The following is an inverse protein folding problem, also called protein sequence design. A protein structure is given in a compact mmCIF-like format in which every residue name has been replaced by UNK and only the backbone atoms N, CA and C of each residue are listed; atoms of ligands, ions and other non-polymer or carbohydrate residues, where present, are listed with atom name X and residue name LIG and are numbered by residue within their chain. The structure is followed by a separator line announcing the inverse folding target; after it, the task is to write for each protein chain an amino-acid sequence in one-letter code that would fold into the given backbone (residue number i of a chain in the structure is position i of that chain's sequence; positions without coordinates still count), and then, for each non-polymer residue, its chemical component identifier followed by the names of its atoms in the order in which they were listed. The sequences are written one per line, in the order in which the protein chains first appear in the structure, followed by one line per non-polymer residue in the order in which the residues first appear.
data_IF_690523985794
#
_entry.id   IF_690523985794
#
_cell.length_a   1.000
_cell.length_b   1.000
_cell.length_c   1.000
_cell.angle_alpha   90.00
_cell.angle_beta   90.00
_cell.angle_gamma   90.00
#
_symmetry.space_group_name_H-M   'P 1'
#
loop_
_entity.id
_entity.type
_entity.pdbx_description
1 polymer ?
#
# COMPACT_ATOMS: atom_id res chain seq x y z
N UNK A 1 -10.21 10.92 -11.14
CA UNK A 1 -8.84 10.42 -11.30
C UNK A 1 -8.88 9.72 -9.74
N UNK A 2 -8.33 8.44 -9.76
CA UNK A 2 -7.27 8.19 -8.66
C UNK A 2 -5.49 8.27 -8.64
N UNK A 3 -5.06 7.86 -7.62
CA UNK A 3 -3.50 7.81 -7.85
C UNK A 3 -2.99 6.84 -7.98
N UNK A 4 -1.85 6.19 -8.32
CA UNK A 4 -1.08 5.26 -8.89
C UNK A 4 -1.52 3.95 -9.69
N UNK A 5 -2.59 3.62 -9.78
CA UNK A 5 -3.65 2.74 -10.33
C UNK A 5 -4.65 3.27 -10.58
N UNK A 6 -5.20 3.05 -12.00
CA UNK A 6 -6.86 2.93 -12.51
C UNK A 6 -7.26 1.78 -13.62
N UNK A 7 -8.47 2.31 -14.31
CA UNK A 7 -9.12 1.27 -14.86
C UNK A 7 -8.03 0.52 -16.45
N UNK A 8 -7.61 1.12 -16.68
CA UNK A 8 -6.14 0.86 -18.06
C UNK A 8 -4.88 0.51 -17.26
N UNK A 9 -4.52 0.68 -15.93
CA UNK A 9 -3.19 0.31 -15.21
C UNK A 9 -3.28 -1.62 -16.07
N UNK A 10 -2.08 -1.44 -16.97
CA UNK A 10 -1.71 -3.37 -17.26
C UNK A 10 -0.92 -3.70 -16.37
N UNK A 11 -0.94 -4.77 -15.38
CA UNK A 11 -0.85 -5.55 -14.60
C UNK A 11 0.00 -6.98 -15.01
N UNK A 12 1.57 -7.01 -14.20
CA UNK A 12 1.97 -7.90 -14.54
C UNK A 12 1.86 -8.97 -12.96
N UNK A 13 1.92 -10.11 -12.90
CA UNK A 13 1.86 -10.81 -11.29
C UNK A 13 3.22 -11.72 -11.75
N UNK A 14 4.66 -11.16 -10.90
CA UNK A 14 5.39 -11.69 -10.28
C UNK A 14 4.81 -13.21 -9.52
N UNK A 15 5.08 -14.86 -9.74
CA UNK A 15 4.63 -15.71 -8.96
C UNK A 15 3.19 -15.97 -9.48
N UNK A 16 2.59 -15.88 -10.50
CA UNK A 16 1.54 -16.14 -10.82
C UNK A 16 0.94 -17.34 -11.10
N UNK A 17 1.62 -18.40 -10.87
CA UNK A 17 1.46 -20.02 -10.82
C UNK A 17 1.42 -20.55 -9.62
N UNK A 18 2.15 -19.70 -8.25
CA UNK A 18 1.52 -19.97 -6.90
C UNK A 18 0.35 -19.66 -6.60
N UNK A 19 -0.26 -20.73 -5.37
CA UNK A 19 -1.39 -20.55 -4.64
C UNK A 19 -1.89 -19.18 -4.34
N UNK A 20 -1.28 -18.43 -3.76
CA UNK A 20 -1.56 -17.33 -3.31
C UNK A 20 -1.62 -16.13 -4.67
N UNK A 21 -0.30 -16.24 -5.63
CA UNK A 21 -0.68 -15.14 -6.81
C UNK A 21 -1.74 -15.65 -8.05
N UNK A 22 -2.13 -17.60 -8.13
CA UNK A 22 -2.99 -17.32 -8.64
C UNK A 22 -4.59 -16.93 -8.13
N UNK A 23 -4.71 -17.61 -6.88
CA UNK A 23 -5.53 -16.90 -5.74
C UNK A 23 -6.06 -15.43 -6.11
N UNK A 24 -5.22 -14.69 -5.58
CA UNK A 24 -5.26 -13.38 -5.90
C UNK A 24 -5.22 -12.31 -7.37
N UNK A 25 -4.94 -13.13 -8.46
CA UNK A 25 -4.78 -12.78 -9.88
C UNK A 25 -6.51 -13.06 -9.92
N UNK A 26 -7.33 -14.34 -9.86
CA UNK A 26 -8.25 -14.64 -10.08
C UNK A 26 -9.63 -13.47 -9.40
N UNK A 27 -8.75 -13.16 -8.32
CA UNK A 27 -9.45 -11.85 -7.36
C UNK A 27 -9.25 -10.28 -8.09
N UNK A 28 -8.17 -10.16 -8.44
CA UNK A 28 -8.02 -8.80 -9.27
C UNK A 28 -8.61 -8.57 -10.81
N UNK A 29 -9.18 -10.14 -11.23
CA UNK A 29 -9.16 -9.64 -12.43
C UNK A 29 -11.13 -10.33 -12.70
N UNK A 30 -11.39 -10.32 -11.54
CA UNK A 30 -12.77 -10.08 -11.14
C UNK A 30 -13.24 -8.84 -10.77
N UNK A 31 -12.57 -8.75 -10.40
CA UNK A 31 -12.90 -7.14 -10.01
C UNK A 31 -12.54 -5.68 -11.12
N UNK A 32 -11.81 -6.35 -12.09
CA UNK A 32 -11.74 -5.56 -13.67
C UNK A 32 -10.63 -5.25 -13.59
N UNK A 33 -9.39 -5.79 -12.45
CA UNK A 33 -8.11 -5.55 -13.26
C UNK A 33 -7.41 -6.01 -14.39
N UNK A 34 -7.05 -5.41 -14.75
CA UNK A 34 -6.45 -5.53 -16.51
C UNK A 34 -4.93 -6.75 -16.03
N UNK A 35 -4.91 -7.73 -15.52
CA UNK A 35 -4.00 -8.34 -15.53
C UNK A 35 -3.58 -9.12 -17.23
N UNK A 36 -2.33 -8.57 -17.67
CA UNK A 36 -2.19 -9.35 -19.00
C UNK A 36 -0.98 -9.84 -18.87
N UNK A 37 -0.32 -10.34 -17.91
CA UNK A 37 0.73 -11.27 -18.14
C UNK A 37 0.75 -11.58 -16.47
N UNK A 38 1.55 -13.08 -16.55
CA UNK A 38 2.61 -13.14 -15.45
C UNK A 38 3.39 -14.19 -15.54
N UNK A 39 4.88 -14.07 -14.09
CA UNK A 39 5.84 -14.59 -14.31
C UNK A 39 6.02 -15.93 -13.44
N UNK A 40 6.52 -16.70 -14.10
CA UNK A 40 7.04 -18.27 -12.96
C UNK A 40 8.40 -18.64 -13.96
N UNK A 41 9.56 -18.43 -13.34
CA UNK A 41 10.74 -19.34 -14.40
C UNK A 41 10.35 -20.63 -14.10
N UNK A 42 10.81 -20.90 -15.56
CA UNK A 42 10.52 -22.44 -15.70
C UNK A 42 9.30 -22.82 -16.17
N UNK A 43 8.03 -21.66 -16.69
CA UNK A 43 7.05 -22.47 -17.01
C UNK A 43 6.24 -20.87 -17.90
N UNK A 44 7.36 -20.91 -18.87
CA UNK A 44 7.22 -20.20 -20.46
C UNK A 44 6.34 -20.77 -21.02
N UNK A 45 4.90 -20.35 -21.40
CA UNK A 45 4.35 -21.33 -22.15
C UNK A 45 2.89 -21.52 -21.93
N UNK A 46 3.13 -21.56 -20.56
CA UNK A 46 2.13 -21.53 -19.30
C UNK A 46 0.69 -20.91 -19.75
N UNK A 47 -0.88 -20.88 -19.55
CA UNK A 47 -1.26 -19.35 -18.62
C UNK A 47 -2.30 -19.78 -17.87
N UNK A 48 -2.68 -19.02 -17.04
CA UNK A 48 -3.31 -19.05 -15.84
C UNK A 48 -4.68 -18.43 -16.45
N UNK A 49 -5.63 -19.19 -16.56
CA UNK A 49 -6.91 -18.84 -16.93
C UNK A 49 -6.67 -17.82 -18.48
N UNK A 50 -6.35 -18.26 -19.47
CA UNK A 50 -5.85 -17.15 -20.61
C UNK A 50 -4.96 -16.48 -20.53
N UNK A 51 -4.31 -15.52 -19.45
CA UNK A 51 -3.37 -14.95 -19.12
C UNK A 51 -1.77 -15.73 -19.46
N UNK A 52 -1.08 -14.85 -20.67
CA UNK A 52 -0.07 -15.74 -20.81
C UNK A 52 1.25 -15.80 -19.72
N UNK A 53 1.84 -16.87 -19.02
CA UNK A 53 2.90 -17.13 -18.55
C UNK A 53 4.88 -16.85 -18.87
N UNK A 54 5.27 -16.05 -18.82
CA UNK A 54 6.63 -15.36 -19.51
C UNK A 54 7.17 -16.41 -18.40
N UNK A 55 9.25 -16.52 -18.81
CA UNK A 55 9.98 -17.10 -17.59
C UNK A 55 10.72 -15.90 -17.05
N UNK A 56 10.44 -14.84 -18.21
CA UNK A 56 11.20 -13.49 -17.03
C UNK A 56 10.48 -12.42 -17.64
N UNK A 57 10.34 -11.42 -16.93
CA UNK A 57 9.64 -9.89 -16.85
C UNK A 57 10.26 -9.01 -18.01
N UNK A 58 11.82 -9.26 -18.32
CA UNK A 58 12.44 -9.15 -19.45
C UNK A 58 11.37 -9.59 -20.80
N UNK A 59 10.76 -10.73 -21.32
CA UNK A 59 10.07 -11.01 -22.27
C UNK A 59 8.93 -11.03 -22.13
N UNK A 60 8.11 -11.03 -20.95
CA UNK A 60 6.48 -10.18 -20.35
C UNK A 60 6.70 -8.85 -21.01
N UNK A 61 7.44 -8.05 -21.16
CA UNK A 61 7.75 -6.46 -21.35
C UNK A 61 7.98 -6.22 -22.66
N UNK A 62 8.36 -7.31 -23.30
CA UNK A 62 8.14 -7.54 -24.97
C UNK A 62 7.09 -7.69 -25.54
N UNK A 63 6.32 -8.40 -24.76
CA UNK A 63 5.28 -8.78 -25.45
C UNK A 63 3.79 -7.98 -24.80
N UNK A 64 3.99 -6.92 -23.81
CA UNK A 64 2.95 -6.49 -23.09
C UNK A 64 3.27 -4.97 -22.49
N UNK A 65 2.01 -3.94 -22.76
CA UNK A 65 2.95 -2.73 -22.23
C UNK A 65 2.60 -2.93 -20.89
N UNK A 66 3.49 -2.77 -19.61
CA UNK A 66 3.43 -2.99 -18.14
C UNK A 66 3.43 -1.95 -17.25
N UNK A 67 2.57 -1.42 -16.91
CA UNK A 67 2.28 -0.40 -15.97
C UNK A 67 2.70 -0.40 -14.63
N UNK A 68 2.45 -1.52 -13.99
CA UNK A 68 2.73 -2.17 -12.32
C UNK A 68 2.90 -3.90 -12.76
N UNK A 69 3.89 -4.05 -11.74
CA UNK A 69 3.78 -4.98 -11.10
C UNK A 69 3.52 -5.41 -9.68
N UNK A 70 2.96 -6.79 -9.47
CA UNK A 70 2.65 -7.19 -7.90
C UNK A 70 3.23 -8.57 -7.84
N UNK A 71 3.89 -8.86 -6.39
CA UNK A 71 4.81 -9.51 -6.34
C UNK A 71 3.97 -10.26 -5.46
N UNK A 72 3.64 -12.07 -5.64
CA UNK A 72 3.03 -12.77 -4.67
C UNK A 72 4.73 -13.84 -4.72
N UNK A 73 5.73 -13.47 -4.28
CA UNK A 73 7.16 -14.85 -4.12
C UNK A 73 7.62 -14.45 -3.27
N UNK A 74 8.19 -15.67 -2.64
CA UNK A 74 8.41 -16.16 -0.96
C UNK A 74 9.37 -14.99 -1.11
N UNK A 75 9.52 -14.91 0.62
CA UNK A 75 10.76 -13.81 0.91
C UNK A 75 11.96 -13.86 0.48
N UNK A 76 12.78 -14.68 0.43
CA UNK A 76 14.41 -15.49 -0.50
C UNK A 76 14.18 -14.55 -1.71
N UNK A 77 13.17 -14.50 -1.64
CA UNK A 77 13.42 -14.44 -3.70
C UNK A 77 12.89 -12.75 -3.95
N UNK A 78 11.72 -12.30 -3.35
CA UNK A 78 11.17 -11.44 -3.55
C UNK A 78 12.45 -10.34 -4.05
N UNK A 79 13.32 -9.66 -3.18
CA UNK A 79 14.23 -8.74 -3.06
C UNK A 79 14.75 -8.97 -4.97
N UNK A 80 15.53 -9.81 -5.33
CA UNK A 80 15.69 -9.99 -6.65
C UNK A 80 14.00 -9.87 -7.39
N UNK A 81 13.22 -10.55 -7.79
CA UNK A 81 12.01 -10.43 -8.23
C UNK A 81 11.75 -8.80 -8.20
N UNK A 82 11.95 -7.84 -7.16
CA UNK A 82 11.92 -6.43 -7.38
C UNK A 82 13.05 -5.73 -8.08
N UNK A 83 13.66 -5.97 -8.51
CA UNK A 83 14.85 -5.56 -8.79
C UNK A 83 14.67 -6.09 -10.57
N UNK A 84 14.71 -7.24 -10.71
CA UNK A 84 13.92 -7.51 -12.25
C UNK A 84 12.67 -6.76 -13.09
N UNK A 85 11.81 -6.66 -11.96
CA UNK A 85 10.89 -5.83 -12.54
C UNK A 85 11.32 -4.13 -12.82
N UNK A 86 11.67 -3.73 -12.36
CA UNK A 86 12.63 -2.22 -11.94
C UNK A 86 13.54 -2.44 -13.52
N UNK A 87 14.14 -3.19 -13.40
CA UNK A 87 15.08 -3.51 -14.66
C UNK A 87 14.49 -3.74 -15.87
N UNK A 88 13.55 -4.45 -16.19
CA UNK A 88 12.35 -3.99 -16.83
C UNK A 88 11.16 -2.88 -17.40
N UNK A 89 12.12 -1.65 -16.69
CA UNK A 89 11.29 -0.33 -16.78
C UNK A 89 9.78 -0.98 -16.38
N UNK A 90 9.57 -1.19 -15.28
CA UNK A 90 8.13 -1.30 -14.66
C UNK A 90 7.96 -0.04 -13.64
N UNK A 91 7.42 1.03 -13.80
CA UNK A 91 7.50 2.10 -13.13
C UNK A 91 6.59 2.00 -11.70
N UNK A 92 5.40 1.10 -11.39
CA UNK A 92 5.12 0.89 -9.94
C UNK A 92 5.02 -0.95 -9.66
N UNK A 93 5.80 -0.84 -8.54
CA UNK A 93 6.05 -2.33 -8.12
C UNK A 93 5.00 -2.74 -6.41
N UNK A 94 4.40 -3.67 -6.40
CA UNK A 94 3.43 -3.74 -5.10
C UNK A 94 4.15 -4.90 -4.93
N UNK A 95 5.13 -5.26 -3.38
CA UNK A 95 5.56 -6.15 -3.25
C UNK A 95 4.11 -6.83 -1.51
N UNK A 96 4.06 -7.36 -2.05
CA UNK A 96 2.74 -8.18 -0.72
C UNK A 96 3.50 -9.32 -0.03
N UNK A 97 4.42 -9.78 -0.30
CA UNK A 97 5.71 -10.64 0.81
C UNK A 97 5.58 -10.14 1.92
N UNK A 98 5.37 -11.12 2.83
CA UNK A 98 5.94 -10.78 4.38
C UNK A 98 7.08 -11.59 4.54
N UNK A 99 8.19 -11.26 5.59
CA UNK A 99 9.36 -11.96 5.95
C UNK A 99 10.58 -12.07 5.05
N UNK A 100 10.56 -10.87 4.29
CA UNK A 100 11.95 -10.62 3.49
C UNK A 100 12.96 -10.17 4.50
N UNK A 101 14.14 -11.02 4.44
CA UNK A 101 15.25 -10.06 5.55
C UNK A 101 15.36 -9.04 5.66
N UNK A 102 15.65 -8.10 6.73
CA UNK A 102 16.32 -6.62 6.48
C UNK A 102 17.41 -6.28 5.71
N UNK A 103 18.01 -7.15 5.86
CA UNK A 103 19.56 -7.01 4.70
C UNK A 103 19.22 -7.11 3.58
N UNK A 104 18.53 -8.22 3.07
CA UNK A 104 18.28 -8.09 1.45
C UNK A 104 17.00 -6.68 1.26
N UNK A 105 16.47 -6.57 2.00
CA UNK A 105 15.70 -5.71 1.53
C UNK A 105 16.42 -3.99 1.79
N UNK A 106 17.23 -4.26 3.08
CA UNK A 106 18.13 -2.57 2.73
C UNK A 106 18.91 -2.49 1.48
N UNK A 107 19.52 -3.62 1.07
CA UNK A 107 20.45 -3.50 0.02
C UNK A 107 19.48 -3.51 -1.47
N UNK A 108 18.18 -4.17 -1.74
CA UNK A 108 17.59 -4.29 -2.94
C UNK A 108 16.67 -2.61 -2.49
N UNK A 109 16.60 -2.34 -1.52
CA UNK A 109 16.20 -0.40 -1.41
C UNK A 109 16.68 0.32 -2.14
N UNK A 110 18.40 -0.05 -1.55
CA UNK A 110 19.13 1.13 -2.15
C UNK A 110 19.30 0.64 -3.83
N UNK A 111 19.56 -0.71 -4.74
CA UNK A 111 19.48 -0.32 -5.45
C UNK A 111 18.61 -0.11 -6.56
N UNK A 112 17.07 -0.47 -5.83
CA UNK A 112 15.71 0.17 -6.68
C UNK A 112 16.04 1.91 -6.53
N UNK A 113 16.95 2.36 -6.16
CA UNK A 113 17.02 3.82 -6.08
C UNK A 113 17.94 4.61 -7.39
N UNK A 114 18.40 3.38 -8.08
CA UNK A 114 19.43 3.45 -9.66
C UNK A 114 17.68 3.51 -10.50
N UNK A 115 16.88 3.12 -10.19
CA UNK A 115 15.55 3.11 -11.15
C UNK A 115 14.42 4.17 -11.20
N UNK A 116 13.98 4.28 -12.18
CA UNK A 116 12.46 5.61 -11.69
C UNK A 116 11.32 4.50 -11.22
N UNK A 117 11.13 4.07 -10.14
CA UNK A 117 9.77 3.05 -10.01
C UNK A 117 9.59 3.59 -8.27
N UNK A 118 8.89 2.92 -8.06
CA UNK A 118 7.97 3.50 -6.99
C UNK A 118 7.84 1.88 -6.17
N UNK A 119 7.75 1.91 -5.56
CA UNK A 119 7.65 0.73 -4.54
C UNK A 119 6.67 0.79 -3.31
N UNK A 120 5.68 0.11 -3.12
CA UNK A 120 4.57 -0.13 -2.53
C UNK A 120 4.68 -1.75 -1.49
N UNK A 121 4.85 -1.07 -0.23
CA UNK A 121 5.23 -2.65 0.24
C UNK A 121 6.63 -2.71 1.02
N UNK A 122 7.60 -3.73 1.10
CA UNK A 122 7.07 -4.98 0.97
C UNK A 122 6.04 -4.97 2.22
N UNK A 123 5.79 -6.28 2.40
CA UNK A 123 4.15 -6.79 3.91
C UNK A 123 3.38 -5.82 3.46
N UNK A 124 2.80 -5.72 2.53
CA UNK A 124 1.79 -4.83 2.28
C UNK A 124 0.26 -5.55 1.76
N UNK A 125 -0.73 -5.29 2.28
CA UNK A 125 -2.10 -5.60 0.98
C UNK A 125 -2.04 -4.78 -0.07
N UNK A 126 -1.47 -3.58 -0.58
CA UNK A 126 -1.15 -3.04 -2.05
C UNK A 126 -2.07 -2.06 -2.25
N UNK A 127 -2.93 -2.16 -3.44
CA UNK A 127 -3.37 -0.87 -3.37
C UNK A 127 -4.92 -1.45 -4.22
N UNK A 128 -5.91 -0.34 -3.78
CA UNK A 128 -7.16 -0.45 -4.01
C UNK A 128 -7.55 1.12 -4.58
N UNK A 129 -8.26 1.36 -5.93
CA UNK A 129 -8.96 2.39 -6.79
C UNK A 129 -10.52 2.15 -6.65
N UNK A 130 -11.45 2.10 -5.66
CA UNK A 130 -12.30 1.63 -5.33
C UNK A 130 -13.31 1.65 -7.14
N UNK A 131 -13.97 0.64 -7.62
CA UNK A 131 -14.63 0.75 -8.92
C UNK A 131 -13.55 0.62 -10.36
N UNK A 132 -12.54 0.65 -9.85
CA UNK A 132 -11.63 1.25 -11.18
C UNK A 132 -10.04 -0.17 -11.43
N UNK A 133 -9.76 -0.72 -10.54
CA UNK A 133 -8.63 -1.34 -10.34
C UNK A 133 -8.18 -1.52 -8.38
N UNK A 134 -7.66 -2.98 -8.24
CA UNK A 134 -7.17 -3.64 -6.93
C UNK A 134 -5.89 -4.36 -7.45
N UNK A 135 -4.45 -4.13 -6.79
CA UNK A 135 -3.52 -4.44 -7.09
C UNK A 135 -3.30 -4.69 -5.54
N UNK A 136 -2.93 -6.42 -5.48
CA UNK A 136 -3.11 -6.77 -4.06
C UNK A 136 -3.80 -7.89 -3.79
N UNK A 137 -3.88 -7.77 -2.32
CA UNK A 137 -4.88 -8.77 -1.28
C UNK A 137 -6.31 -8.23 -0.29
N UNK A 138 -6.03 -6.53 -0.74
CA UNK A 138 -7.57 -6.10 -0.36
C UNK A 138 -8.43 -6.52 -0.74
N UNK A 139 -9.17 -7.10 0.16
CA UNK A 139 -10.63 -7.53 -0.01
C UNK A 139 -11.43 -6.58 -1.00
N UNK A 140 -12.40 -6.77 -1.98
CA UNK A 140 -13.32 -6.05 -2.31
C UNK A 140 -14.40 -5.43 -1.91
N UNK A 141 -14.55 -5.95 -1.43
CA UNK A 141 -15.92 -6.05 -0.17
C UNK A 141 -15.39 -4.58 0.87
N UNK A 142 -16.50 -4.03 1.15
CA UNK A 142 -16.59 -3.11 2.08
C UNK A 142 -15.65 -1.68 1.78
N UNK A 143 -15.29 -1.75 0.22
CA UNK A 143 -14.88 -0.26 -0.59
C UNK A 143 -15.94 0.13 -1.17
N UNK A 144 -16.25 1.45 -1.71
CA UNK A 144 -16.67 1.81 -2.68
C UNK A 144 -16.16 3.45 -3.25
N UNK A 145 -16.75 3.65 -4.27
CA UNK A 145 -15.82 4.76 -4.77
C UNK A 145 -16.65 6.35 -4.46
N UNK A 146 -15.55 7.34 -3.82
CA UNK A 146 -15.65 8.28 -3.30
C UNK A 146 -14.47 9.52 -2.86
N UNK A 147 -14.76 10.18 -2.12
CA UNK A 147 -13.73 11.65 -2.16
C UNK A 147 -12.66 11.09 -0.81
N UNK A 148 -12.15 10.17 -0.85
CA UNK A 148 -11.71 9.31 0.89
C UNK A 148 -10.15 9.25 0.49
N UNK A 149 -9.67 9.67 0.27
CA UNK A 149 -7.85 9.00 0.55
C UNK A 149 -7.62 8.29 1.52
N UNK A 150 -6.63 6.96 1.56
CA UNK A 150 -6.25 6.23 2.29
C UNK A 150 -4.90 5.79 2.37
N UNK A 151 -3.97 6.30 3.31
CA UNK A 151 -2.56 5.40 3.27
C UNK A 151 -2.38 4.87 4.94
N UNK A 152 -1.83 3.50 4.69
CA UNK A 152 -2.04 2.77 6.07
C UNK A 152 -0.70 1.84 5.99
N UNK A 153 -0.20 1.57 7.54
CA UNK A 153 1.13 0.48 7.54
C UNK A 153 0.44 -0.89 8.02
N UNK A 154 -0.87 -0.78 7.83
CA UNK A 154 -1.78 -1.97 8.59
C UNK A 154 -2.74 -2.49 7.36
N UNK A 155 -3.28 -4.08 7.18
CA UNK A 155 -3.89 -4.56 5.82
C UNK A 155 -5.39 -4.54 6.66
N UNK A 156 -5.35 -4.83 7.93
CA UNK A 156 -6.69 -5.33 8.44
C UNK A 156 -7.60 -3.91 8.96
N UNK A 157 -7.11 -3.56 9.66
CA UNK A 157 -7.23 -2.21 10.35
C UNK A 157 -8.21 -0.69 9.44
N UNK A 158 -7.43 -1.06 7.86
CA UNK A 158 -7.63 -0.19 6.79
C UNK A 158 -9.00 -0.67 6.28
N UNK A 159 -9.38 -1.97 6.36
CA UNK A 159 -10.45 -2.47 5.98
C UNK A 159 -11.83 -2.13 6.57
N UNK A 160 -11.69 -2.22 7.91
CA UNK A 160 -12.13 -1.63 8.92
C UNK A 160 -12.82 -0.46 9.24
N UNK A 161 -11.83 0.66 9.13
CA UNK A 161 -11.95 1.96 8.77
C UNK A 161 -12.94 2.74 7.20
N UNK A 162 -12.36 1.59 6.10
CA UNK A 162 -13.09 1.70 4.68
C UNK A 162 -14.66 0.85 5.05
N UNK A 163 -14.70 0.17 5.95
CA UNK A 163 -16.00 -0.14 5.87
C UNK A 163 -17.10 0.83 6.55
N UNK A 164 -16.59 1.04 8.10
CA UNK A 164 -16.64 2.46 8.29
C UNK A 164 -17.19 3.73 7.87
N UNK A 165 -16.45 3.94 6.38
CA UNK A 165 -16.38 4.96 5.55
C UNK A 165 -17.42 4.53 5.10
N UNK A 166 -17.32 3.72 4.37
CA UNK A 166 -18.74 3.01 3.33
C UNK A 166 -19.73 2.59 4.43
N UNK A 167 -20.22 1.91 4.97
CA UNK A 167 -21.34 2.17 5.86
C UNK A 167 -21.95 3.77 5.98
N UNK A 168 -21.10 4.55 6.52
CA UNK A 168 -21.58 6.14 6.78
C UNK A 168 -21.79 6.80 5.04
N UNK A 169 -21.95 6.25 4.06
CA UNK A 169 -21.89 6.82 2.98
C UNK A 169 -20.98 7.60 2.01
N UNK A 170 -19.99 7.15 2.90
CA UNK A 170 -18.85 7.59 2.41
C UNK A 170 -17.53 6.81 1.85
N UNK A 171 -17.24 6.60 0.46
CA UNK A 171 -16.11 5.83 -0.46
C UNK A 171 -14.84 6.52 -0.39
N UNK A 172 -14.27 5.86 -1.07
CA UNK A 172 -12.73 6.20 -0.52
C UNK A 172 -12.06 6.45 -2.63
N UNK A 173 -11.17 7.10 -2.82
CA UNK A 173 -10.82 7.29 -3.65
C UNK A 173 -9.91 6.73 -4.18
N UNK A 174 -8.58 6.47 -3.34
CA UNK A 174 -7.36 5.27 -3.39
C UNK A 174 -7.14 5.13 -2.05
N UNK A 175 -6.94 3.58 -1.74
CA UNK A 175 -6.15 3.21 -0.51
C UNK A 175 -5.04 2.48 -1.17
N UNK A 176 -3.86 2.98 -0.24
CA UNK A 176 -2.98 2.42 -0.23
C UNK A 176 -2.18 1.78 1.02
N UNK A 177 -2.17 0.69 0.71
CA UNK A 177 -1.21 -0.06 2.10
C UNK A 177 0.02 0.14 1.77
N UNK A 178 0.99 0.65 2.38
CA UNK A 178 2.28 1.07 2.50
C UNK A 178 3.51 -0.09 3.23
N UNK A 179 2.88 -1.07 4.07
CA UNK A 179 3.29 -1.81 4.96
C UNK A 179 3.90 -2.19 5.97
N UNK A 180 4.06 -3.10 7.15
CA UNK A 180 4.15 -3.19 8.51
C UNK A 180 5.68 -3.18 8.27
N UNK A 181 6.82 -3.64 7.60
CA UNK A 181 8.27 -3.54 7.39
C UNK A 181 9.04 -2.12 7.95
N UNK A 182 10.28 -2.40 8.41
CA UNK A 182 10.75 -1.66 8.94
C UNK A 182 11.60 -0.63 7.70
N UNK A 183 11.63 -1.29 6.25
CA UNK A 183 12.20 -0.79 5.01
C UNK A 183 10.75 -1.03 4.35
N UNK A 184 10.60 0.16 3.79
CA UNK A 184 9.23 0.03 2.93
C UNK A 184 9.76 0.96 1.89
N UNK A 185 9.01 0.99 0.55
CA UNK A 185 9.63 1.35 -0.32
C UNK A 185 8.75 3.11 -1.18
N UNK A 186 7.88 3.18 -0.24
CA UNK A 186 6.72 4.70 -0.31
C UNK A 186 6.44 4.90 1.46
N UNK A 187 6.42 5.97 1.99
CA UNK A 187 5.97 6.44 3.02
C UNK A 187 4.65 7.08 2.68
N UNK A 188 4.82 7.79 4.40
CA UNK A 188 2.85 8.51 3.86
C UNK A 188 3.61 9.85 3.00
N UNK A 189 5.36 10.59 3.59
CA UNK A 189 5.31 11.50 2.84
C UNK A 189 5.66 11.30 1.37
N UNK A 190 5.78 10.20 1.08
CA UNK A 190 5.72 10.29 -0.61
C UNK A 190 4.69 9.89 -1.39
N UNK A 191 3.81 9.39 -0.60
CA UNK A 191 1.90 9.28 -1.07
C UNK A 191 1.45 10.73 -0.95
N UNK A 192 1.17 11.62 0.45
CA UNK A 192 0.62 12.65 0.44
C UNK A 192 0.37 13.51 -0.67
N UNK A 193 1.94 13.76 -1.54
CA UNK A 193 1.56 14.58 -2.30
C UNK A 193 0.96 14.34 -3.86
N UNK A 194 0.37 13.24 -3.95
CA UNK A 194 -0.05 12.26 -4.76
C UNK A 194 -1.97 12.90 -4.27
N UNK A 195 -1.77 12.67 -2.91
CA UNK A 195 -3.33 12.78 -2.55
C UNK A 195 -3.87 14.14 -2.43
N UNK A 196 -2.82 15.11 -2.36
CA UNK A 196 -3.16 16.31 -2.43
C UNK A 196 -3.18 16.75 -3.91
N UNK A 197 -2.78 15.89 -4.78
CA UNK A 197 -2.96 16.24 -6.36
C UNK A 197 -4.23 15.90 -6.91
N UNK A 198 -4.81 14.68 -6.19
CA UNK A 198 -5.71 14.36 -6.88
C UNK A 198 -7.08 15.06 -6.30
N UNK A 199 -7.82 15.75 -7.70
CA UNK A 199 -9.32 16.47 -7.38
C UNK A 199 -10.17 15.37 -6.87
N UNK A 200 -10.63 14.15 -6.71
CA UNK A 200 -11.22 13.49 -6.06
C UNK A 200 -10.82 13.37 -4.87
N UNK A 201 -9.60 13.27 -4.30
CA UNK A 201 -9.22 13.05 -3.06
C UNK A 201 -9.51 14.73 -1.94
N UNK A 202 -10.61 14.60 -1.76
CA UNK A 202 -11.08 15.64 -0.70
C UNK A 202 -10.41 15.77 0.54
N UNK A 203 -10.38 14.69 1.19
CA UNK A 203 -9.96 13.92 2.57
C UNK A 203 -8.73 13.25 2.80
N UNK A 204 -8.25 13.34 3.27
CA UNK A 204 -7.28 12.04 3.60
C UNK A 204 -7.03 11.01 4.80
N UNK A 205 -6.84 10.02 5.49
CA UNK A 205 -7.04 9.10 6.06
C UNK A 205 -5.91 8.66 6.40
N UNK A 206 -4.80 8.84 7.55
CA UNK A 206 -3.52 8.41 8.15
C UNK A 206 -3.97 7.24 9.02
N UNK A 207 -3.26 5.78 8.80
CA UNK A 207 -3.63 5.03 9.45
C UNK A 207 -2.24 4.89 9.50
N UNK A 208 -1.97 4.67 10.78
CA UNK A 208 -0.27 5.00 11.61
C UNK A 208 -0.58 3.44 12.82
N UNK A 209 0.66 3.16 13.07
CA UNK A 209 0.86 2.76 14.38
C UNK A 209 2.15 2.67 14.73
N UNK A 210 2.60 1.80 16.07
CA UNK A 210 3.78 2.06 17.13
C UNK A 210 5.06 1.65 15.86
N UNK A 211 6.04 2.42 16.09
CA UNK A 211 7.54 2.07 15.72
C UNK A 211 7.89 3.25 14.47
N UNK A 212 9.13 3.57 14.37
CA UNK A 212 9.74 4.49 13.47
C UNK A 212 9.22 6.06 13.57
N UNK A 213 9.25 7.35 13.02
CA UNK A 213 8.98 8.50 13.34
C UNK A 213 7.95 8.65 11.69
N UNK A 214 7.32 7.95 10.85
CA UNK A 214 6.62 8.32 9.81
C UNK A 214 5.74 9.18 9.73
N UNK A 215 4.83 8.83 11.06
CA UNK A 215 3.53 9.77 11.38
C UNK A 215 3.87 11.13 11.80
N UNK A 216 4.98 11.08 12.91
CA UNK A 216 5.42 12.65 13.11
C UNK A 216 6.11 13.16 11.71
N UNK A 217 6.86 12.63 11.06
CA UNK A 217 7.34 13.04 9.49
C UNK A 217 6.19 13.63 8.58
N UNK A 218 4.86 12.63 8.47
CA UNK A 218 3.83 13.17 7.83
C UNK A 218 3.35 14.45 8.30
N UNK A 219 3.17 14.60 9.42
CA UNK A 219 2.45 15.53 10.27
C UNK A 219 3.22 16.75 9.92
N UNK A 220 4.81 16.94 10.15
CA UNK A 220 5.64 18.17 9.38
C UNK A 220 5.44 18.37 8.15
N UNK A 221 5.41 17.31 7.08
CA UNK A 221 5.11 17.91 5.70
C UNK A 221 3.50 18.31 5.70
N UNK A 222 2.61 18.08 6.19
CA UNK A 222 0.98 18.27 5.97
C UNK A 222 1.33 20.00 6.69
N UNK A 223 1.81 20.18 7.74
CA UNK A 223 1.79 21.54 8.50
C UNK A 223 2.35 22.74 7.26
N UNK A 224 3.74 22.23 6.65
CA UNK A 224 4.37 23.17 5.52
C UNK A 224 3.55 22.95 4.31
N UNK A 225 3.11 22.29 3.98
CA UNK A 225 2.61 21.79 2.51
C UNK A 225 0.99 21.37 2.44
N UNK A 226 0.22 20.72 3.64
CA UNK A 226 -0.54 20.43 3.72
C UNK A 226 -2.09 21.38 3.19
N UNK A 227 -2.95 21.32 1.94
CA UNK A 227 -3.91 22.14 1.85
C UNK A 227 -5.34 21.45 2.11
N UNK A 228 -5.22 20.13 2.00
CA UNK A 228 -6.71 19.15 2.12
C UNK A 228 -6.24 18.40 3.56
N UNK A 229 -8.02 18.73 4.06
CA UNK A 229 -8.17 17.76 5.35
C UNK A 229 -7.26 16.72 5.66
N UNK A 230 -7.05 16.54 6.61
CA UNK A 230 -6.46 15.14 7.10
C UNK A 230 -7.05 14.29 8.57
N UNK A 231 -7.32 13.17 8.33
CA UNK A 231 -7.62 12.50 10.01
C UNK A 231 -6.72 11.30 10.25
N UNK A 232 -6.41 11.05 10.80
CA UNK A 232 -5.36 9.88 11.71
C UNK A 232 -5.68 9.02 12.57
N UNK A 233 -5.62 7.61 12.56
CA UNK A 233 -5.92 6.72 13.15
C UNK A 233 -4.30 6.26 13.40
N UNK A 234 -3.98 5.98 15.01
CA UNK A 234 -2.83 5.39 15.70
C UNK A 234 -2.91 3.95 16.15
N UNK A 235 -2.59 3.02 16.25
CA UNK A 235 -2.51 1.77 16.46
C UNK A 235 -1.47 1.54 17.95
N UNK A 236 -1.76 0.88 18.70
CA UNK A 236 -1.08 0.36 19.24
C UNK A 236 -0.96 1.21 21.12
N UNK A 237 -1.63 1.91 21.21
CA UNK A 237 -1.55 2.71 22.48
C UNK A 237 -1.56 1.58 23.59
N UNK A 238 -1.89 0.33 24.15
CA UNK A 238 -1.39 -0.64 24.87
C UNK A 238 -0.51 -1.45 25.01
N UNK A 239 0.41 -1.15 23.76
CA UNK A 239 1.50 -1.97 23.23
C UNK A 239 2.54 -1.72 24.42
N UNK A 240 3.34 -2.83 24.51
CA UNK A 240 4.05 -3.07 26.47
C UNK A 240 5.32 -2.67 25.14
N UNK A 241 6.57 -1.43 25.64
CA UNK A 241 7.96 -1.26 25.65
C UNK A 241 8.74 -2.47 24.67
N UNK A 242 9.49 -2.29 23.78
CA UNK A 242 10.66 -3.66 23.50
C UNK A 242 10.14 -4.49 23.14
N UNK A 243 8.66 -4.59 22.78
CA UNK A 243 8.08 -5.91 22.00
C UNK A 243 7.13 -5.75 20.89
N UNK A 244 7.87 -6.93 19.91
CA UNK A 244 7.40 -6.34 18.55
C UNK A 244 6.04 -7.21 18.69
N UNK A 245 4.92 -6.21 18.03
CA UNK A 245 3.99 -6.51 17.80
C UNK A 245 2.95 -6.96 16.30
N UNK A 246 3.14 -8.08 16.16
CA UNK A 246 3.34 -8.81 14.77
C UNK A 246 3.71 -8.10 13.65
N UNK A 247 3.86 -7.45 13.25
CA UNK A 247 4.65 -6.63 12.38
C UNK A 247 5.67 -6.36 12.60
N UNK A 248 7.21 -6.32 11.37
CA UNK A 248 8.05 -6.09 12.02
C UNK A 248 8.67 -5.12 12.37
N UNK A 249 7.70 -4.24 11.69
CA UNK A 249 8.16 -2.30 11.89
C UNK A 249 7.73 -2.08 13.56
N UNK A 250 6.44 -2.89 13.78
CA UNK A 250 5.71 -2.82 14.84
C UNK A 250 6.60 -2.71 16.50
N UNK A 251 7.36 -1.89 16.62
CA UNK A 251 8.23 -2.07 17.76
C UNK A 251 8.79 -0.68 18.34
N UNK A 252 8.34 -0.38 19.76
CA UNK A 252 8.68 0.76 20.57
C UNK A 252 9.78 0.68 20.88
N UNK A 253 10.59 1.38 20.72
CA UNK A 253 11.81 1.25 21.06
C UNK A 253 12.22 2.79 21.98
N UNK A 254 12.41 2.64 23.04
CA UNK A 254 12.88 4.34 24.03
C UNK A 254 11.78 4.23 24.39
N UNK A 255 11.63 6.03 24.35
CA UNK A 255 10.21 6.87 24.54
C UNK A 255 9.63 7.07 23.05
N UNK A 256 10.48 6.89 21.64
CA UNK A 256 10.39 7.69 20.86
C UNK A 256 9.43 6.42 19.71
N UNK A 257 8.85 6.88 19.24
CA UNK A 257 7.81 5.75 18.45
C UNK A 257 6.25 5.07 19.31
N UNK A 258 6.28 5.67 20.20
CA UNK A 258 4.86 5.14 21.07
C UNK A 258 3.75 5.78 20.54
N UNK A 259 2.35 4.99 20.42
CA UNK A 259 1.28 5.68 19.70
C UNK A 259 0.90 6.66 20.24
N UNK A 260 1.38 7.02 21.84
CA UNK A 260 1.30 8.59 22.85
C UNK A 260 1.70 9.73 21.66
N UNK A 261 2.39 9.47 22.05
CA UNK A 261 4.05 10.26 20.95
C UNK A 261 3.57 11.19 19.38
N UNK A 262 3.13 9.84 18.79
CA UNK A 262 2.75 10.28 17.13
C UNK A 262 1.37 10.93 17.62
N UNK A 263 0.46 10.19 18.20
CA UNK A 263 -0.61 11.38 18.45
C UNK A 263 -0.92 12.64 18.56
N UNK A 264 -0.16 13.09 20.05
CA UNK A 264 0.20 14.53 20.14
C UNK A 264 0.94 15.37 19.19
N UNK A 265 1.87 14.73 18.33
CA UNK A 265 2.70 15.33 17.32
C UNK A 265 1.22 15.80 16.30
N UNK A 266 0.22 14.47 15.94
CA UNK A 266 -0.20 15.12 14.99
C UNK A 266 -1.07 15.77 15.60
N UNK A 267 -1.97 15.73 16.38
CA UNK A 267 -2.77 16.50 17.23
C UNK A 267 -2.27 18.47 17.08
N UNK A 268 -0.62 18.13 17.61
CA UNK A 268 0.06 19.38 17.73
C UNK A 268 0.06 19.91 15.96
N UNK A 269 0.11 19.41 15.23
CA UNK A 269 -0.18 19.24 13.41
C UNK A 269 -1.72 20.24 13.37
N UNK A 270 -2.24 20.13 14.26
CA UNK A 270 -4.11 20.25 13.72
C UNK A 270 -4.48 19.24 13.45
N UNK A 271 -4.37 18.23 13.39
CA UNK A 271 -5.00 16.80 12.45
C UNK A 271 -5.17 15.94 13.43
N UNK A 272 -6.40 15.65 13.67
CA UNK A 272 -7.67 14.87 14.86
C UNK A 272 -7.16 13.75 14.99
N UNK A 273 -6.78 12.56 15.51
CA UNK A 273 -6.09 11.70 15.89
C UNK A 273 -7.40 10.87 16.32
N UNK A 274 -8.16 10.11 15.81
CA UNK A 274 -9.56 9.09 16.24
C UNK A 274 -8.93 8.07 17.40
N UNK A 275 -9.30 7.55 17.65
CA UNK A 275 -9.14 6.53 19.37
C UNK A 275 -9.85 4.86 18.74
N UNK A 276 -11.05 5.20 17.99
CA UNK A 276 -11.39 4.13 17.37
C UNK A 276 -11.24 4.12 15.78
N UNK A 277 -11.49 3.04 15.45
CA UNK A 277 -12.22 2.77 13.82
C UNK A 277 -13.07 3.20 13.21
N UNK A 278 -14.18 3.34 14.19
CA UNK A 278 -15.91 3.79 13.73
C UNK A 278 -15.44 5.61 13.83
N UNK A 279 -14.93 6.02 14.69
CA UNK A 279 -14.32 7.51 15.04
C UNK A 279 -14.00 8.20 14.17
N UNK A 280 -13.19 7.30 13.19
CA UNK A 280 -12.57 8.14 11.89
C UNK A 280 -13.80 8.75 10.92
N UNK A 281 -14.93 7.77 10.87
CA UNK A 281 -15.70 8.00 9.68
C UNK A 281 -16.90 9.32 10.36
N UNK A 282 -16.64 9.68 11.85
CA UNK A 282 -17.38 10.68 12.36
C UNK A 282 -16.54 12.04 11.93
N UNK A 283 -15.02 11.77 12.16
CA UNK A 283 -14.25 12.76 11.97
C UNK A 283 -13.72 13.41 10.54
N UNK A 284 -14.15 11.90 9.69
CA UNK A 284 -13.71 12.81 8.18
C UNK A 284 -15.09 12.82 7.79
N UNK A 285 -16.30 12.63 7.90
CA UNK A 285 -17.79 13.78 7.95
C UNK A 285 -17.62 14.80 8.48
N UNK A 286 -17.37 15.36 9.40
CA UNK A 286 -17.13 16.22 9.90
C UNK A 286 -16.06 17.22 8.76
N UNK A 287 -14.83 16.79 8.34
CA UNK A 287 -14.09 17.37 7.27
C UNK A 287 -14.70 17.96 6.18
N UNK A 288 -16.04 17.03 5.74
CA UNK A 288 -15.98 16.90 4.62
C UNK A 288 -17.44 18.03 4.45
N UNK A 289 -17.73 18.77 5.38
CA UNK A 289 -18.80 19.83 5.76
C UNK A 289 -18.03 20.78 5.25
#
# INVERSE_FOLDING_TARGET
MSILIHENTQVLVQGITGGEGAFHTRQMVAYGTRVVAGVTPGKAGESLDGIPVYDSVAEAAEAHRLDASVLFVPAAFAPDALIEAAAAGIPLLVCITEGIALHAMLRAYHLLKAYPVRLIGPNCPGIISPGQAKVGVIPSAGFTPGPVGIVSRSGTLTYEIAHHLTQSGIGQSTVVGIGGDPVIGSSFVDLLPLLEADPETKVTVLVGEIGGSAEEEAAAYLVERGTKPVVAYIAGFSAPPGKRMGHAGAIVTGSEGTAQAKSERLEKAGIPVARTPAEVAILVKEALR
#
